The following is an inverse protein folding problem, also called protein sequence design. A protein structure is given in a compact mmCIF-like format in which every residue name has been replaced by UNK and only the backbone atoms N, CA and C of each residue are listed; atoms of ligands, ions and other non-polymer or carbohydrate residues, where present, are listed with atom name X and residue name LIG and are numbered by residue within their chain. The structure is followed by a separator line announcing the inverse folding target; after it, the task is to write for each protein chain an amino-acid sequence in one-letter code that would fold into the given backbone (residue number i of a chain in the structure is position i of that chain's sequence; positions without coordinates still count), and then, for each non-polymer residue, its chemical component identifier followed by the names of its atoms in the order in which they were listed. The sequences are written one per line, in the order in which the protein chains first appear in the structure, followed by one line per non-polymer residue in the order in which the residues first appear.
data_IF_119708216427
#
_entry.id   IF_119708216427
#
_cell.length_a   1.000
_cell.length_b   1.000
_cell.length_c   1.000
_cell.angle_alpha   90.00
_cell.angle_beta   90.00
_cell.angle_gamma   90.00
#
_symmetry.space_group_name_H-M   'P 1'
#
loop_
_entity.id
_entity.type
_entity.pdbx_description
1 polymer ?
#
# COMPACT_ATOMS: atom_id res chain seq x y z
N UNK A 1 -3.60 15.33 3.02
CA UNK A 1 -3.97 16.29 1.71
C UNK A 1 -3.21 18.12 2.50
N UNK A 2 -2.68 18.12 3.29
CA UNK A 2 -2.24 19.55 3.55
C UNK A 2 -0.76 19.48 3.00
N UNK A 3 -0.23 18.36 2.86
CA UNK A 3 1.47 18.01 2.46
C UNK A 3 1.38 18.90 0.44
N UNK A 4 0.14 17.90 0.34
CA UNK A 4 -0.15 18.13 -1.40
C UNK A 4 -0.41 19.88 -1.75
N UNK A 5 -0.97 19.95 -1.15
CA UNK A 5 -0.89 21.94 -1.05
C UNK A 5 0.42 22.24 -0.90
N UNK A 6 1.41 22.28 -0.21
CA UNK A 6 2.42 22.56 0.24
C UNK A 6 3.83 21.47 0.30
N UNK A 7 4.52 20.55 -0.68
CA UNK A 7 4.86 20.02 -0.60
C UNK A 7 6.55 19.94 -1.04
N UNK A 8 7.20 19.64 0.27
CA UNK A 8 8.75 20.13 0.65
C UNK A 8 9.27 19.91 -0.47
N UNK A 9 9.40 18.57 -1.56
CA UNK A 9 9.20 18.05 -2.93
C UNK A 9 8.18 17.93 -3.65
N UNK A 10 8.26 19.12 -4.89
CA UNK A 10 7.37 19.44 -5.71
C UNK A 10 6.78 18.05 -6.32
N UNK A 11 5.50 18.08 -6.40
CA UNK A 11 4.73 16.51 -7.04
C UNK A 11 4.67 16.13 -8.28
N UNK A 12 5.17 16.74 -9.14
CA UNK A 12 5.76 16.54 -10.47
C UNK A 12 7.42 15.69 -10.50
N UNK A 13 7.80 16.11 -9.46
CA UNK A 13 9.36 15.26 -8.77
C UNK A 13 8.78 13.97 -8.04
N UNK A 14 7.38 13.83 -7.66
CA UNK A 14 7.18 12.54 -7.06
C UNK A 14 6.87 11.00 -7.59
N UNK A 15 7.84 10.36 -7.90
CA UNK A 15 7.85 9.18 -8.78
C UNK A 15 6.52 8.50 -8.65
N UNK A 16 6.41 8.08 -7.40
CA UNK A 16 5.47 7.57 -6.74
C UNK A 16 5.20 7.36 -5.16
N UNK A 17 3.88 7.06 -4.85
CA UNK A 17 3.57 6.67 -3.18
C UNK A 17 3.46 5.48 -2.71
N UNK A 18 3.78 5.14 -1.64
CA UNK A 18 3.80 4.05 -0.94
C UNK A 18 2.97 4.14 0.58
N UNK A 19 1.73 3.53 0.65
CA UNK A 19 0.95 3.85 1.74
C UNK A 19 1.72 2.70 2.83
N UNK A 20 1.90 2.86 3.72
CA UNK A 20 1.75 1.53 4.40
C UNK A 20 1.05 1.66 5.90
N UNK A 21 -0.43 0.88 5.89
CA UNK A 21 -1.30 0.84 6.55
C UNK A 21 -1.65 -0.18 7.32
N UNK A 22 -1.86 -0.42 8.62
CA UNK A 22 -2.43 -1.72 9.07
C UNK A 22 -1.94 -2.89 8.89
N UNK A 23 -0.44 -3.02 9.20
CA UNK A 23 -0.05 -4.00 8.67
C UNK A 23 0.51 -4.81 9.83
N UNK A 24 -0.56 -4.66 11.20
CA UNK A 24 0.05 -5.33 12.39
C UNK A 24 -0.38 -6.70 12.73
N UNK A 25 -1.31 -7.19 12.10
CA UNK A 25 -2.13 -8.71 12.10
C UNK A 25 -2.10 -9.61 10.09
N UNK A 26 -2.05 -10.52 10.73
CA UNK A 26 -1.71 -11.32 9.42
C UNK A 26 -3.03 -11.61 8.67
N UNK A 27 -3.21 -11.42 7.10
CA UNK A 27 -4.52 -11.81 6.32
C UNK A 27 -4.03 -13.13 5.86
N UNK A 28 -5.24 -14.05 6.26
CA UNK A 28 -5.07 -15.20 5.81
C UNK A 28 -5.36 -15.04 4.15
N UNK A 29 -6.03 -14.05 3.77
CA UNK A 29 -6.38 -13.89 2.27
C UNK A 29 -4.94 -13.56 1.18
N UNK A 30 -4.14 -12.51 2.42
CA UNK A 30 -3.05 -12.56 1.71
C UNK A 30 -2.05 -13.14 1.76
N UNK A 31 -2.27 -14.32 2.41
CA UNK A 31 -1.24 -15.81 2.20
C UNK A 31 -0.55 -15.72 3.49
N UNK A 32 -1.51 -15.15 4.98
CA UNK A 32 -0.90 -15.25 6.34
C UNK A 32 0.02 -13.67 6.74
N UNK A 33 0.93 -15.26 7.56
CA UNK A 33 1.84 -14.23 8.00
C UNK A 33 3.61 -13.83 7.22
N UNK A 34 4.20 -12.67 6.84
CA UNK A 34 4.73 -11.99 6.51
C UNK A 34 4.07 -11.41 5.15
N UNK A 35 3.19 -11.37 4.88
CA UNK A 35 2.58 -11.54 3.50
C UNK A 35 1.19 -9.73 3.84
N UNK A 36 1.49 -9.66 2.28
CA UNK A 36 0.42 -8.48 2.51
C UNK A 36 -0.05 -8.18 0.75
N UNK A 37 -1.64 -7.08 1.15
CA UNK A 37 -2.21 -7.27 0.15
C UNK A 37 -2.00 -5.48 -0.49
N UNK A 38 -1.45 -5.50 -1.21
CA UNK A 38 -1.56 -3.80 -2.37
C UNK A 38 -3.15 -3.60 -3.19
N UNK A 39 -3.33 -1.72 -2.48
CA UNK A 39 -4.55 -1.89 -2.86
C UNK A 39 -4.29 -1.23 -5.07
N UNK A 40 -5.53 -1.14 -5.61
CA UNK A 40 -4.92 -0.89 -6.75
C UNK A 40 -3.91 -1.26 -7.53
N UNK A 41 -3.59 -2.60 -7.20
CA UNK A 41 -2.77 -3.39 -7.67
C UNK A 41 -2.50 -3.21 -8.86
N UNK A 42 -3.70 -3.61 -10.22
CA UNK A 42 -4.20 -3.78 -11.47
C UNK A 42 -4.02 -2.37 -11.99
N UNK A 43 -3.93 -1.18 -11.56
CA UNK A 43 -4.20 0.24 -11.96
C UNK A 43 -2.66 0.45 -12.63
N UNK A 44 -1.50 0.41 -12.06
CA UNK A 44 -0.36 0.70 -12.23
C UNK A 44 0.26 -0.49 -12.38
N UNK A 45 1.82 0.20 -13.42
CA UNK A 45 3.02 -0.31 -13.35
C UNK A 45 3.47 -1.28 -12.14
N UNK A 46 3.28 -0.51 -10.58
CA UNK A 46 3.95 -0.64 -9.53
C UNK A 46 3.77 -2.16 -8.62
N UNK A 47 2.46 -2.84 -9.00
CA UNK A 47 1.95 -3.80 -8.24
C UNK A 47 2.42 -5.28 -9.04
N UNK A 48 2.74 -5.31 -10.54
CA UNK A 48 3.58 -6.29 -11.55
C UNK A 48 4.66 -5.75 -10.76
N UNK A 49 5.56 -4.86 -10.91
CA UNK A 49 6.96 -4.40 -10.86
C UNK A 49 7.42 -4.77 -9.51
N UNK A 50 6.48 -4.42 -8.29
CA UNK A 50 6.95 -5.12 -6.97
C UNK A 50 6.70 -6.86 -6.91
N UNK A 51 5.93 -7.79 -7.47
CA UNK A 51 5.61 -8.50 -7.69
C UNK A 51 6.51 -9.51 -8.46
N UNK A 52 7.01 -8.91 -9.51
CA UNK A 52 8.16 -9.30 -10.63
C UNK A 52 9.32 -9.23 -9.51
N UNK A 53 9.93 -8.47 -8.89
CA UNK A 53 11.08 -8.53 -7.96
C UNK A 53 10.73 -9.44 -7.04
N UNK A 54 9.89 -9.94 -6.37
CA UNK A 54 9.90 -11.04 -5.11
C UNK A 54 9.71 -10.72 -3.94
N UNK A 55 8.72 -9.32 -4.49
CA UNK A 55 7.70 -8.60 -2.80
C UNK A 55 6.73 -9.91 -2.63
N UNK A 56 6.49 -10.27 -1.52
CA UNK A 56 5.67 -10.57 -1.11
C UNK A 56 3.99 -10.18 -1.53
N UNK A 57 3.50 -9.48 -2.48
CA UNK A 57 2.63 -9.38 -1.90
C UNK A 57 1.17 -10.00 -3.31
N UNK A 58 0.11 -9.85 -2.93
CA UNK A 58 -1.32 -9.92 -3.87
C UNK A 58 -2.14 -8.80 -3.94
N UNK A 59 -3.10 -8.79 -5.28
CA UNK A 59 -4.09 -7.93 -5.52
C UNK A 59 -4.87 -7.60 -3.94
N UNK A 60 -5.58 -6.80 -3.67
CA UNK A 60 -6.52 -6.18 -2.88
C UNK A 60 -7.73 -7.48 -2.61
N UNK A 61 -7.95 -8.62 -1.79
CA UNK A 61 -8.70 -9.82 -1.98
C UNK A 61 -10.20 -9.28 -1.48
N UNK A 62 -10.69 -7.72 -1.50
CA UNK A 62 -11.25 -7.58 -0.82
C UNK A 62 -12.10 -6.04 -1.39
N UNK A 63 -12.46 -6.16 -2.58
CA UNK A 63 -12.68 -5.21 -4.02
C UNK A 63 -13.95 -4.46 -3.40
N UNK A 64 -15.36 -4.97 -3.06
CA UNK A 64 -15.83 -4.37 -2.49
C UNK A 64 -15.91 -3.18 -1.23
N UNK A 65 -15.05 -3.59 -0.72
CA UNK A 65 -14.69 -2.60 0.58
C UNK A 65 -14.03 -1.12 -0.21
N UNK A 66 -13.42 -1.19 -1.67
CA UNK A 66 -13.19 -0.06 -2.17
C UNK A 66 -11.83 0.28 -1.46
N UNK A 67 -10.75 -0.48 -1.15
CA UNK A 67 -9.86 0.35 0.19
C UNK A 67 -8.91 1.28 -0.67
N UNK A 68 -8.75 1.19 -1.69
CA UNK A 68 -7.62 2.48 -2.58
C UNK A 68 -8.39 3.53 -2.48
N UNK A 69 -9.35 4.07 -1.75
CA UNK A 69 -9.79 5.11 -1.96
C UNK A 69 -10.45 5.86 -0.45
N UNK A 70 -9.63 5.04 0.68
CA UNK A 70 -10.13 5.04 1.60
C UNK A 70 -8.84 5.26 2.89
N UNK A 71 -7.75 5.68 2.00
CA UNK A 71 -6.38 5.85 3.01
C UNK A 71 -5.49 7.12 2.08
N UNK A 72 -4.79 7.59 2.34
CA UNK A 72 -4.08 8.77 1.83
C UNK A 72 -3.50 9.10 0.74
N UNK A 73 -3.10 7.69 0.57
CA UNK A 73 -2.97 7.05 -1.12
C UNK A 73 -3.47 7.57 -2.21
N UNK A 74 -5.00 7.24 -1.85
CA UNK A 74 -6.12 8.25 -2.50
C UNK A 74 -5.82 9.68 -3.30
N UNK A 75 -5.12 10.44 -2.03
CA UNK A 75 -5.17 12.05 -2.61
C UNK A 75 -3.88 11.93 -3.55
N UNK A 76 -2.97 11.30 -3.64
CA UNK A 76 -1.89 11.24 -4.27
C UNK A 76 -2.06 10.92 -5.86
N UNK A 77 -3.07 9.94 -5.60
CA UNK A 77 -3.24 8.89 -6.85
C UNK A 77 -4.15 10.17 -7.79
N UNK A 78 -5.13 10.86 -7.19
CA UNK A 78 -5.75 12.15 -7.90
C UNK A 78 -4.95 13.13 -8.43
N UNK A 79 -3.97 13.20 -7.83
CA UNK A 79 -2.92 14.17 -8.22
C UNK A 79 -1.99 13.37 -9.30
N UNK A 80 -2.22 12.32 -9.96
CA UNK A 80 -1.20 11.68 -11.18
C UNK A 80 -0.14 10.96 -10.76
N UNK A 81 -0.24 10.47 -9.33
CA UNK A 81 1.03 9.72 -8.84
C UNK A 81 0.69 8.58 -8.77
N UNK A 82 1.31 7.68 -9.17
CA UNK A 82 1.20 6.37 -8.86
C UNK A 82 1.40 5.75 -7.46
N UNK A 83 -0.22 6.21 -6.79
CA UNK A 83 -0.18 5.86 -5.42
C UNK A 83 -1.01 3.99 -4.97
N UNK A 84 -0.78 3.35 -4.03
CA UNK A 84 -0.88 2.49 -3.93
C UNK A 84 -0.36 2.00 -1.93
N UNK A 85 -2.00 1.82 -1.16
CA UNK A 85 -1.76 1.40 0.20
C UNK A 85 -1.14 -0.20 0.26
N UNK A 86 0.31 -0.60 1.09
CA UNK A 86 0.68 -1.78 1.64
C UNK A 86 -0.22 -2.13 2.88
N UNK A 87 -1.39 -3.07 3.01
CA UNK A 87 -1.67 -3.61 3.81
C UNK A 87 -2.35 -5.18 4.10
N UNK A 88 -1.93 -5.30 5.64
CA UNK A 88 -2.23 -6.53 5.96
C UNK A 88 -3.83 -6.62 6.56
N UNK A 89 -4.77 -5.67 6.66
CA UNK A 89 -6.28 -5.51 7.67
C UNK A 89 -7.10 -6.40 6.57
N UNK A 90 -7.23 -7.07 7.99
CA UNK A 90 -8.11 -8.11 7.48
C UNK A 90 -9.64 -8.54 8.43
N UNK A 91 -10.02 -7.28 8.35
CA UNK A 91 -11.44 -7.07 9.04
C UNK A 91 -11.52 -7.01 10.06
N UNK A 92 -10.92 -7.26 11.01
CA UNK A 92 -10.69 -7.29 12.67
C UNK A 92 -11.85 -6.42 12.97
N UNK A 93 -12.98 -6.58 13.57
CA UNK A 93 -13.64 -6.12 14.51
C UNK A 93 -13.61 -5.07 15.49
N UNK A 94 -12.55 -4.75 15.96
CA UNK A 94 -11.86 -4.00 16.98
C UNK A 94 -11.01 -2.38 15.85
N UNK A 95 -11.33 -2.95 14.62
CA UNK A 95 -11.04 -1.27 14.40
C UNK A 95 -11.49 -0.21 14.30
N UNK A 96 -11.02 0.89 14.26
CA UNK A 96 -11.67 2.28 15.40
C UNK A 96 -12.58 1.52 16.56
N UNK A 97 -12.35 0.98 17.39
CA UNK A 97 -12.69 1.10 18.70
C UNK A 97 -11.17 1.02 19.61
N UNK A 98 -12.16 1.11 20.59
CA UNK A 98 -10.82 1.21 22.41
C UNK A 98 -10.07 0.07 22.09
N UNK A 99 -10.45 -0.91 21.50
CA UNK A 99 -9.59 -2.56 21.63
C UNK A 99 -8.98 -2.45 20.93
N UNK A 100 -8.88 -1.65 19.68
CA UNK A 100 -7.62 -1.73 18.98
C UNK A 100 -5.72 -1.21 19.30
N UNK A 101 -5.44 -2.16 20.67
CA UNK A 101 -4.23 -2.08 21.18
C UNK A 101 -3.21 -2.78 21.02
N UNK A 102 -1.96 -2.52 21.36
CA UNK A 102 -1.13 -3.04 21.07
C UNK A 102 -0.66 -4.50 21.26
N UNK A 103 -1.65 -5.26 22.01
CA UNK A 103 -1.87 -6.20 22.57
C UNK A 103 -2.08 -7.60 21.45
N UNK A 104 -2.42 -6.58 20.67
CA UNK A 104 -3.57 -7.38 19.51
C UNK A 104 -2.50 -7.74 18.28
N UNK A 105 -1.09 -6.69 18.05
CA UNK A 105 -0.24 -6.70 17.55
C UNK A 105 0.78 -8.19 17.01
N UNK A 106 0.66 -8.87 16.13
CA UNK A 106 2.11 -9.87 16.04
C UNK A 106 3.15 -9.05 15.18
N UNK A 107 4.17 -8.91 16.30
CA UNK A 107 5.09 -8.13 15.83
C UNK A 107 6.02 -8.98 14.92
N UNK A 108 6.08 -10.46 15.03
CA UNK A 108 6.57 -11.36 13.69
C UNK A 108 6.22 -10.99 12.35
N UNK A 109 4.93 -11.06 12.40
CA UNK A 109 4.82 -10.20 11.24
C UNK A 109 4.71 -9.11 10.97
N UNK A 110 4.46 -8.31 11.59
CA UNK A 110 4.89 -6.74 11.57
C UNK A 110 6.27 -6.59 10.62
N UNK A 111 7.76 -7.22 11.50
CA UNK A 111 8.97 -7.29 11.00
C UNK A 111 8.88 -7.52 9.86
N UNK A 112 8.40 -8.37 9.66
CA UNK A 112 8.32 -9.34 8.21
C UNK A 112 8.07 -8.48 7.07
N UNK A 113 6.80 -7.58 7.61
CA UNK A 113 6.47 -6.99 6.59
C UNK A 113 6.68 -5.42 6.32
N UNK A 114 7.74 -4.90 7.36
CA UNK A 114 8.49 -3.93 7.02
C UNK A 114 9.73 -4.48 6.65
N UNK A 115 10.36 -5.11 6.85
CA UNK A 115 11.28 -5.54 5.84
C UNK A 115 11.75 -5.92 4.49
N UNK A 116 9.78 -6.54 4.01
CA UNK A 116 9.49 -6.26 2.76
C UNK A 116 8.75 -4.91 2.23
N UNK A 117 8.51 -4.36 3.20
CA UNK A 117 8.14 -2.58 2.56
C UNK A 117 9.52 -1.54 2.36
N UNK A 118 10.50 -2.22 3.26
CA UNK A 118 11.90 -1.80 3.07
C UNK A 118 12.64 -2.09 1.39
N UNK A 119 12.75 -3.18 0.99
CA UNK A 119 12.56 -4.34 -0.48
C UNK A 119 12.52 -3.41 -1.25
N UNK A 120 10.69 -3.38 -1.28
CA UNK A 120 9.82 -2.67 -1.78
C UNK A 120 10.19 -1.05 -2.54
N UNK A 121 10.39 -0.23 -1.47
CA UNK A 121 10.73 1.30 -0.98
C UNK A 121 12.15 1.31 -2.26
N UNK A 122 13.28 0.24 -1.86
CA UNK A 122 14.41 -0.03 -2.36
C UNK A 122 14.00 -0.13 -3.90
N UNK A 123 13.12 -0.60 -4.79
CA UNK A 123 12.97 -1.46 -6.10
C UNK A 123 12.30 0.07 -6.45
N UNK A 124 11.64 0.28 -5.97
CA UNK A 124 10.85 1.65 -6.30
C UNK A 124 11.91 3.17 -6.39
N UNK A 125 12.45 2.62 -5.88
CA UNK A 125 13.83 3.87 -5.84
C UNK A 125 14.83 4.22 -6.99
N UNK A 126 15.24 2.38 -6.90
CA UNK A 126 16.31 2.25 -8.01
C UNK A 126 15.63 1.87 -9.15
N UNK A 127 14.50 1.62 -9.29
CA UNK A 127 14.00 1.14 -10.16
C UNK A 127 13.05 1.96 -11.27
N UNK A 128 12.25 1.61 -12.61
CA UNK A 128 11.91 2.55 -13.45
C UNK A 128 10.66 3.32 -12.45
N UNK A 129 10.42 4.30 -12.97
CA UNK A 129 9.33 5.01 -12.56
C UNK A 129 8.10 4.22 -12.47
N UNK A 130 7.11 4.19 -11.73
CA UNK A 130 5.75 3.17 -11.76
C UNK A 130 4.89 4.61 -12.85
N UNK A 131 4.31 3.73 -13.84
CA UNK A 131 3.17 4.52 -14.11
C UNK A 131 1.36 4.08 -14.16
N UNK A 132 0.61 4.95 -14.27
CA UNK A 132 -1.02 4.45 -14.66
C UNK A 132 -1.30 3.66 -15.79
N UNK A 133 -1.46 2.55 -15.66
CA UNK A 133 -1.94 2.03 -16.48
C UNK A 133 -3.01 2.78 -17.67
N UNK A 134 -3.32 2.56 -19.12
CA UNK A 134 -3.91 3.30 -19.80
C UNK A 134 -5.58 3.31 -19.20
N UNK A 135 -5.72 4.80 -18.69
CA UNK A 135 -7.50 4.87 -18.36
C UNK A 135 -7.58 4.27 -16.66
N UNK A 136 -6.52 4.45 -16.56
CA UNK A 136 -6.57 3.69 -14.86
C UNK A 136 -6.18 4.46 -13.47
N UNK A 137 -5.75 5.73 -13.81
CA UNK A 137 -5.73 7.03 -12.88
C UNK A 137 -7.34 7.39 -12.37
N UNK A 138 -7.35 7.29 -11.52
CA UNK A 138 -8.64 7.64 -10.61
C UNK A 138 -8.68 9.69 -11.19
N UNK A 139 -9.70 9.68 -11.00
CA UNK A 139 -10.32 11.42 -11.41
C UNK A 139 -10.76 11.66 -10.17
#
# INVERSE_FOLDING_TARGET
RTYLADPVIPLEQTAAQLQIEMIGRPDSLAGGPGRTWLTGYERSTMGQMLAEAGIAIVPDPRPEQRFFMRSDNYAFARAGIPAHTLSSFNLHTDYHRVSDEVDRIDFAHMTAVIEEAIRAVRILADGPRPEWLPGMQPE
#
